data_IF_016164884464
#
_entry.id   IF_016164884464
#
_cell.length_a   1.000
_cell.length_b   1.000
_cell.length_c   1.000
_cell.angle_alpha   90.00
_cell.angle_beta   90.00
_cell.angle_gamma   90.00
#
_symmetry.space_group_name_H-M   'P 1'
#
loop_
_entity.id
_entity.type
_entity.pdbx_description
1 polymer ?
#
# COMPACT_ATOMS: atom_id res chain seq x y z
N UNK A 1 13.78 2.91 18.62
CA UNK A 1 13.56 2.22 17.09
C UNK A 1 12.73 1.90 16.39
N UNK A 2 12.01 2.63 15.26
CA UNK A 2 10.39 1.96 14.66
C UNK A 2 11.44 1.15 13.62
N UNK A 3 10.99 0.01 14.31
CA UNK A 3 11.28 -1.34 13.27
C UNK A 3 10.48 -1.74 11.78
N UNK A 4 10.70 -1.98 11.08
CA UNK A 4 10.52 -2.32 9.69
C UNK A 4 9.27 -3.42 10.03
N UNK A 5 8.17 -3.23 9.88
CA UNK A 5 6.97 -4.33 10.02
C UNK A 5 6.97 -5.20 8.88
N UNK A 6 6.79 -6.68 9.49
CA UNK A 6 6.72 -7.64 7.85
C UNK A 6 5.23 -7.59 7.97
N UNK A 7 4.90 -8.37 6.55
CA UNK A 7 3.70 -8.37 6.18
C UNK A 7 2.80 -9.36 6.65
N UNK A 8 3.51 -10.56 7.29
CA UNK A 8 3.15 -11.80 7.79
C UNK A 8 2.81 -11.39 9.19
N UNK A 9 3.10 -10.38 9.86
CA UNK A 9 2.79 -9.92 12.01
C UNK A 9 1.91 -8.96 11.13
N UNK A 10 1.23 -8.32 10.04
CA UNK A 10 0.39 -7.14 10.43
C UNK A 10 -1.10 -7.84 10.37
N UNK A 11 -1.91 -7.26 11.63
CA UNK A 11 -3.47 -7.36 11.66
C UNK A 11 -4.08 -6.47 11.13
N UNK A 12 -5.60 -6.35 11.14
CA UNK A 12 -6.60 -5.99 11.06
C UNK A 12 -6.77 -4.90 12.26
N UNK A 13 -6.40 -3.68 11.79
CA UNK A 13 -6.67 -2.06 12.97
C UNK A 13 -5.06 -1.39 12.98
N UNK A 14 -4.16 -2.17 12.84
CA UNK A 14 -2.44 -1.62 12.51
C UNK A 14 -2.34 -0.22 11.68
N UNK A 15 -2.01 0.29 12.53
CA UNK A 15 -1.46 2.34 11.83
C UNK A 15 -0.04 2.50 12.38
N UNK A 16 0.16 2.98 11.15
CA UNK A 16 1.89 3.77 11.65
C UNK A 16 3.18 2.97 11.37
N UNK A 17 2.26 1.56 10.16
CA UNK A 17 3.06 1.04 9.91
C UNK A 17 4.22 1.28 8.93
N UNK A 18 5.60 0.98 8.99
CA UNK A 18 6.93 1.19 8.20
C UNK A 18 7.19 0.09 7.48
N UNK A 19 7.20 -0.58 6.56
CA UNK A 19 7.77 -1.27 5.66
C UNK A 19 8.27 -1.76 4.53
N UNK A 20 9.58 -2.35 4.13
CA UNK A 20 9.93 -2.25 2.74
C UNK A 20 9.20 -3.69 2.21
N UNK A 21 8.85 -3.24 0.34
CA UNK A 21 7.97 -4.33 -0.37
C UNK A 21 8.07 -4.04 -1.62
N UNK A 22 8.39 -5.77 -1.96
CA UNK A 22 8.52 -5.04 -3.97
C UNK A 22 7.28 -5.15 -4.76
N UNK A 23 7.39 -4.45 -5.96
CA UNK A 23 5.18 -4.97 -6.71
C UNK A 23 5.89 -5.95 -7.17
N UNK A 24 5.22 -6.92 -6.78
CA UNK A 24 4.81 -8.24 -7.66
C UNK A 24 3.85 -8.31 -9.06
N UNK A 25 2.87 -7.39 -8.47
CA UNK A 25 1.82 -7.41 -9.87
C UNK A 25 1.33 -6.12 -9.74
N UNK A 26 0.87 -5.72 -10.79
CA UNK A 26 0.07 -4.07 -10.76
C UNK A 26 -1.72 -4.41 -11.52
N UNK A 27 -2.60 -4.09 -10.47
CA UNK A 27 -4.21 -3.93 -11.97
C UNK A 27 -4.21 -2.55 -12.50
N UNK A 28 -5.32 -2.28 -13.16
CA UNK A 28 -5.17 -1.39 -14.04
C UNK A 28 -5.46 -0.17 -12.73
N UNK A 29 -5.16 1.32 -13.61
CA UNK A 29 -5.05 2.18 -12.73
C UNK A 29 -6.60 3.15 -13.18
N UNK A 30 -7.19 3.29 -12.22
CA UNK A 30 -8.36 3.90 -11.95
C UNK A 30 -8.41 5.03 -11.88
N UNK A 31 -9.09 5.90 -12.65
CA UNK A 31 -9.10 7.38 -12.16
C UNK A 31 -10.15 7.56 -11.11
N UNK A 32 -10.28 7.61 -9.56
CA UNK A 32 -11.32 8.45 -8.97
C UNK A 32 -11.51 9.77 -8.60
N UNK A 33 -12.76 10.22 -8.78
CA UNK A 33 -13.00 11.89 -8.68
C UNK A 33 -13.46 11.80 -6.94
N UNK A 34 -12.36 12.63 -6.21
CA UNK A 34 -11.90 12.89 -5.04
C UNK A 34 -12.61 14.50 -4.66
N UNK A 35 -13.05 14.75 -3.07
CA UNK A 35 -13.63 16.16 -2.98
C UNK A 35 -12.45 17.21 -3.15
N UNK A 36 -11.39 16.71 -3.69
CA UNK A 36 -10.15 17.81 -4.11
C UNK A 36 -9.81 17.32 -5.44
N UNK A 37 -10.47 16.79 -6.20
CA UNK A 37 -10.45 16.68 -7.62
C UNK A 37 -9.82 15.40 -8.01
N UNK A 38 -9.64 15.06 -9.24
CA UNK A 38 -9.57 13.74 -9.73
C UNK A 38 -8.08 13.15 -9.10
N UNK A 39 -7.91 11.93 -8.67
CA UNK A 39 -6.69 11.15 -8.66
C UNK A 39 -7.02 10.01 -8.74
N UNK A 40 -5.65 9.51 -9.75
CA UNK A 40 -4.98 8.04 -10.02
C UNK A 40 -4.93 6.73 -8.71
N UNK A 41 -5.42 5.88 -8.47
CA UNK A 41 -5.31 5.23 -7.84
C UNK A 41 -5.03 3.50 -8.67
N UNK A 42 -4.51 3.18 -8.22
CA UNK A 42 -3.91 1.66 -8.61
C UNK A 42 -4.17 0.90 -7.51
N UNK A 43 -4.53 -1.17 -7.45
CA UNK A 43 -4.42 -1.34 -6.93
C UNK A 43 -3.24 -2.28 -7.22
N UNK A 44 -2.20 -2.92 -6.09
CA UNK A 44 -0.93 -3.87 -6.69
C UNK A 44 -0.30 -4.81 -5.63
N UNK A 45 -0.23 -5.83 -6.21
CA UNK A 45 0.26 -6.89 -4.87
C UNK A 45 1.83 -6.50 -4.87
N UNK A 46 2.35 -6.46 -3.35
CA UNK A 46 3.67 -6.35 -3.10
C UNK A 46 3.74 -7.42 -2.05
N UNK A 47 4.91 -8.09 -1.98
CA UNK A 47 5.39 -8.72 -1.18
C UNK A 47 6.68 -8.41 -0.81
N UNK A 48 6.90 -8.97 0.38
CA UNK A 48 8.20 -8.83 1.56
C UNK A 48 9.34 -10.29 1.39
N UNK A 49 10.40 -10.47 2.83
CA UNK A 49 10.59 -11.64 2.39
C UNK A 49 9.35 -12.77 3.46
N UNK A 50 8.54 -12.23 4.36
CA UNK A 50 7.66 -12.95 4.90
C UNK A 50 6.28 -13.13 4.47
N UNK A 51 6.30 -12.54 3.54
CA UNK A 51 4.82 -12.92 2.43
C UNK A 51 4.07 -11.62 1.30
N UNK A 52 3.42 -11.45 0.96
CA UNK A 52 2.82 -10.78 0.01
C UNK A 52 0.94 -10.01 0.69
N UNK A 53 1.07 -8.67 0.13
CA UNK A 53 0.00 -7.89 0.47
C UNK A 53 -0.64 -7.33 -0.47
N UNK A 54 -1.51 -6.95 -0.63
CA UNK A 54 -2.53 -6.10 -1.64
C UNK A 54 -2.16 -4.71 -1.19
N UNK A 55 -1.49 -3.93 -1.70
CA UNK A 55 -1.01 -2.63 -1.52
C UNK A 55 -2.04 -1.58 -2.16
N UNK A 56 -2.75 -0.31 -2.23
CA UNK A 56 -3.35 0.61 -3.16
C UNK A 56 -2.02 1.63 -3.41
N UNK A 57 -1.67 1.91 -4.44
CA UNK A 57 -0.82 3.42 -4.50
C UNK A 57 -1.80 4.89 -5.00
N UNK A 58 -1.59 5.34 -4.61
CA UNK A 58 -2.31 6.40 -5.05
C UNK A 58 -1.05 7.95 -6.17
N UNK A 59 -2.09 8.24 -6.42
CA UNK A 59 -1.40 9.20 -7.81
C UNK A 59 -0.05 8.95 -8.13
N UNK A 60 1.16 9.85 -7.84
CA UNK A 60 2.54 9.85 -9.01
C UNK A 60 3.07 8.33 -8.34
N UNK A 61 2.48 7.97 -7.05
CA UNK A 61 2.93 6.38 -7.04
C UNK A 61 2.72 4.99 -8.01
N UNK A 62 1.55 5.46 -8.49
CA UNK A 62 0.76 4.66 -9.26
C UNK A 62 1.54 4.41 -10.83
N UNK A 63 2.76 4.84 -10.69
CA UNK A 63 3.56 5.55 -12.24
C UNK A 63 5.00 4.27 -11.85
N UNK A 64 5.06 3.97 -10.87
CA UNK A 64 5.79 2.95 -10.21
C UNK A 64 5.53 1.36 -10.96
N UNK A 65 6.71 0.90 -11.46
CA UNK A 65 7.26 -0.25 -12.50
C UNK A 65 6.79 -2.10 -11.16
N UNK A 66 6.23 -2.31 -12.24
CA UNK A 66 6.66 -4.18 -12.17
C UNK A 66 7.58 -4.08 -11.51
N UNK A 67 8.43 -4.98 -9.85
CA UNK A 67 9.92 -4.93 -9.98
C UNK A 67 9.89 -4.20 -8.85
N UNK A 68 9.92 -2.94 -9.03
CA UNK A 68 10.25 -1.78 -8.17
C UNK A 68 9.99 -1.81 -6.66
N UNK A 69 11.08 -1.26 -6.09
CA UNK A 69 11.07 -1.64 -4.27
C UNK A 69 10.45 -0.23 -3.85
N UNK A 70 9.62 -0.40 -2.86
CA UNK A 70 8.78 0.53 -2.37
C UNK A 70 8.92 0.69 -1.03
N UNK A 71 8.91 1.97 -0.43
CA UNK A 71 8.56 2.06 1.33
C UNK A 71 7.36 2.68 1.50
N UNK A 72 6.63 1.57 2.20
CA UNK A 72 5.26 2.18 3.00
C UNK A 72 5.86 2.73 4.39
N UNK A 73 5.49 3.83 4.72
CA UNK A 73 5.99 4.88 5.42
C UNK A 73 4.45 4.91 6.55
N UNK A 74 4.20 4.67 7.38
CA UNK A 74 2.94 5.50 8.19
C UNK A 74 1.70 4.91 7.66
N UNK A 75 1.89 3.15 7.10
CA UNK A 75 0.80 2.50 6.17
C UNK A 75 -0.35 2.14 7.38
N UNK A 76 -1.29 1.79 7.07
CA UNK A 76 -2.51 1.06 7.57
C UNK A 76 -3.15 0.12 6.70
N UNK A 77 -3.17 -0.50 8.03
CA UNK A 77 -4.24 -1.99 7.30
C UNK A 77 -5.19 -2.01 7.38
N UNK A 78 -6.50 -2.02 6.58
CA UNK A 78 -7.95 -2.22 6.67
C UNK A 78 -8.31 -3.37 6.39
N UNK A 79 -9.66 -4.47 7.08
CA UNK A 79 -9.69 -5.35 6.16
C UNK A 79 -11.36 -4.94 5.65
N UNK A 80 -11.19 -5.97 4.65
CA UNK A 80 -12.62 -5.19 3.67
C UNK A 80 -12.51 -7.15 3.08
N UNK A 81 -14.27 -7.31 3.92
CA UNK A 81 -14.48 -8.61 3.03
C UNK A 81 -13.89 -9.27 3.78
N UNK A 82 -13.46 -9.69 4.24
CA UNK A 82 -12.05 -10.52 4.69
C UNK A 82 -11.06 -10.64 4.57
N UNK A 83 -10.61 -9.71 3.03
CA UNK A 83 -9.14 -9.46 2.99
C UNK A 83 -8.59 -8.54 3.85
N UNK A 84 -7.21 -8.68 3.93
CA UNK A 84 -6.56 -7.33 4.31
C UNK A 84 -5.92 -6.91 3.65
N UNK A 85 -5.71 -5.94 3.24
CA UNK A 85 -5.59 -4.20 2.45
C UNK A 85 -4.51 -2.83 3.24
N UNK A 86 -3.74 -3.24 2.39
CA UNK A 86 -2.44 -2.43 3.24
C UNK A 86 -2.83 -0.95 2.77
N UNK A 87 -2.75 0.40 2.70
CA UNK A 87 -3.27 1.29 2.28
C UNK A 87 -2.36 2.42 3.01
N UNK A 88 -1.79 3.52 1.93
CA UNK A 88 -1.23 4.88 2.64
C UNK A 88 -1.87 5.47 3.07
N UNK A 89 -1.49 5.38 4.82
CA UNK A 89 -1.69 6.90 5.55
C UNK A 89 -1.22 7.59 4.79
N UNK A 90 -2.57 9.11 4.74
CA UNK A 90 -2.41 10.49 4.63
C UNK A 90 -1.54 11.19 5.63
N UNK A 91 0.13 11.22 4.56
CA UNK A 91 0.96 12.17 5.25
C UNK A 91 -0.20 13.25 5.09
N UNK A 92 -0.32 14.60 5.93
CA UNK A 92 -0.13 15.50 6.38
C UNK A 92 0.99 16.05 6.45
N UNK A 93 1.26 16.51 4.93
CA UNK A 93 2.00 17.41 4.59
C UNK A 93 1.68 18.67 4.21
#
# INVERSE_FOLDING_TARGET
MSGISKINELKDGDKGINLMATIESKEEIRVVNTKFGERKVCTCKVKDDSGSIKYTLWGKDTDKAIGDAIMIENGYINSWNDEIQLNKGSKKQ
#
